data_IF_068906068601
#
_entry.id   IF_068906068601
#
_cell.length_a   1.000
_cell.length_b   1.000
_cell.length_c   1.000
_cell.angle_alpha   90.00
_cell.angle_beta   90.00
_cell.angle_gamma   90.00
#
_symmetry.space_group_name_H-M   'P 1'
#
loop_
_entity.id
_entity.type
_entity.pdbx_description
1 polymer ?
#
# COMPACT_ATOMS: atom_id res chain seq x y z
N UNK A 1 5.77 7.10 -5.77
CA UNK A 1 5.72 8.62 -6.15
C UNK A 1 4.60 8.22 -7.67
N UNK A 2 3.73 9.17 -7.36
CA UNK A 2 2.33 9.53 -8.83
C UNK A 2 3.09 10.95 -9.17
N UNK A 3 3.02 11.19 -10.93
CA UNK A 3 2.75 11.58 -11.37
C UNK A 3 3.02 12.00 -12.85
N UNK A 4 2.90 12.51 -13.86
CA UNK A 4 2.67 12.24 -15.51
C UNK A 4 3.44 11.25 -16.05
N UNK A 5 4.38 10.55 -15.87
CA UNK A 5 4.89 8.96 -16.15
C UNK A 5 5.11 7.96 -14.79
N UNK A 6 4.73 8.28 -13.47
CA UNK A 6 5.35 7.79 -12.33
C UNK A 6 3.73 7.45 -11.87
N UNK A 7 4.13 6.13 -11.20
CA UNK A 7 4.66 4.80 -11.26
C UNK A 7 4.87 4.71 -12.73
N UNK A 8 6.23 4.33 -13.10
CA UNK A 8 6.27 3.35 -14.63
C UNK A 8 6.33 1.90 -13.98
N UNK A 9 5.68 1.05 -15.13
CA UNK A 9 5.62 -0.22 -14.88
C UNK A 9 6.71 -0.97 -14.71
N UNK A 10 7.89 -0.03 -15.07
CA UNK A 10 9.15 -1.00 -14.68
C UNK A 10 9.94 -1.01 -13.28
N UNK A 11 9.01 0.34 -12.47
CA UNK A 11 9.23 0.45 -11.21
C UNK A 11 8.13 -0.23 -10.39
N UNK A 12 7.35 -0.50 -10.96
CA UNK A 12 6.39 -1.45 -10.02
C UNK A 12 6.91 -2.51 -10.23
N UNK A 13 7.05 -3.21 -11.76
CA UNK A 13 7.63 -4.72 -11.34
C UNK A 13 8.78 -4.92 -10.37
N UNK A 14 9.89 -4.15 -10.74
CA UNK A 14 11.18 -4.19 -10.33
C UNK A 14 11.21 -3.96 -8.66
N UNK A 15 10.54 -3.20 -7.81
CA UNK A 15 10.24 -3.32 -6.64
C UNK A 15 9.64 -4.23 -6.06
N UNK A 16 8.18 -5.17 -6.30
CA UNK A 16 7.71 -6.22 -6.34
C UNK A 16 8.37 -7.28 -6.15
N UNK A 17 9.58 -7.52 -7.50
CA UNK A 17 10.63 -8.26 -7.26
C UNK A 17 11.35 -8.82 -5.94
N UNK A 18 11.63 -7.09 -5.81
CA UNK A 18 12.89 -7.06 -4.38
C UNK A 18 11.94 -7.46 -3.13
N UNK A 19 10.90 -7.02 -3.11
CA UNK A 19 10.04 -6.97 -1.70
C UNK A 19 9.70 -8.39 -1.34
N UNK A 20 9.83 -9.35 -2.85
CA UNK A 20 8.88 -10.75 -3.03
C UNK A 20 10.04 -11.83 -2.69
N UNK A 21 11.85 -11.01 -2.90
CA UNK A 21 13.16 -11.59 -2.75
C UNK A 21 13.57 -11.61 -1.39
N UNK A 22 12.71 -10.26 -0.83
CA UNK A 22 13.51 -10.53 0.70
C UNK A 22 12.38 -10.79 1.42
N UNK A 23 11.09 -11.08 1.21
CA UNK A 23 10.05 -11.59 1.84
C UNK A 23 10.89 -13.41 1.75
N UNK A 24 10.68 -14.02 0.67
CA UNK A 24 11.41 -15.26 0.26
C UNK A 24 12.39 -15.68 1.09
N UNK A 25 13.43 -14.48 1.14
CA UNK A 25 14.96 -15.05 2.56
C UNK A 25 14.60 -14.34 3.93
N UNK A 26 13.17 -14.11 4.19
CA UNK A 26 12.92 -13.82 5.67
C UNK A 26 12.57 -15.35 5.93
N UNK A 27 11.64 -15.84 5.54
CA UNK A 27 10.85 -17.17 5.55
C UNK A 27 12.05 -18.23 5.93
N UNK A 28 12.46 -18.29 4.78
CA UNK A 28 14.31 -18.91 4.91
C UNK A 28 14.63 -19.08 6.15
N UNK A 29 14.85 -18.02 6.73
CA UNK A 29 15.92 -17.40 8.16
C UNK A 29 14.63 -17.79 9.79
N UNK A 30 13.42 -18.14 9.34
CA UNK A 30 12.56 -18.15 10.29
C UNK A 30 12.26 -16.70 10.73
N UNK A 31 11.99 -16.07 9.86
CA UNK A 31 12.06 -14.30 10.17
C UNK A 31 10.63 -13.93 9.46
N UNK A 32 9.66 -13.16 10.09
CA UNK A 32 8.16 -12.33 9.40
C UNK A 32 8.96 -11.30 8.55
N UNK A 33 8.59 -11.47 7.89
CA UNK A 33 8.73 -10.55 6.66
C UNK A 33 7.52 -9.42 6.85
N UNK A 34 7.95 -7.84 6.83
CA UNK A 34 7.35 -6.55 6.51
C UNK A 34 7.17 -6.38 5.55
N UNK A 35 6.03 -5.98 4.23
CA UNK A 35 6.54 -5.78 3.30
C UNK A 35 5.71 -4.48 2.73
N UNK A 36 6.57 -3.81 2.64
CA UNK A 36 6.41 -1.87 2.80
C UNK A 36 6.56 -1.51 1.39
N UNK A 37 5.38 -1.63 0.49
CA UNK A 37 5.15 -1.08 -1.23
C UNK A 37 4.84 0.11 -0.97
N UNK A 38 5.44 1.78 -0.33
CA UNK A 38 5.26 2.96 -0.17
C UNK A 38 4.68 3.50 -1.75
N UNK A 39 3.16 4.39 -1.84
CA UNK A 39 2.85 4.79 -2.74
C UNK A 39 3.18 6.29 -1.82
N UNK A 40 4.08 7.12 -2.23
CA UNK A 40 4.49 8.62 -1.51
C UNK A 40 3.67 9.54 -1.64
N UNK A 41 2.80 10.10 -0.86
CA UNK A 41 2.27 11.07 -0.52
C UNK A 41 2.47 12.67 -1.29
N UNK A 42 3.60 12.57 -1.98
CA UNK A 42 3.73 13.70 -2.75
C UNK A 42 3.41 13.75 -4.08
N UNK A 43 2.84 14.92 -4.34
CA UNK A 43 2.45 15.40 -5.99
C UNK A 43 1.00 16.02 -5.71
N UNK A 44 0.06 16.47 -6.65
CA UNK A 44 -1.10 16.82 -6.55
C UNK A 44 -2.09 16.03 -7.22
N UNK A 45 -1.77 14.86 -7.46
CA UNK A 45 -3.03 14.38 -7.91
C UNK A 45 -4.23 13.81 -6.61
N UNK A 46 -4.93 13.51 -7.38
CA UNK A 46 -6.42 12.64 -6.69
C UNK A 46 -6.19 12.07 -5.92
N UNK A 47 -7.53 12.11 -4.90
CA UNK A 47 -7.80 10.33 -3.97
C UNK A 47 -7.76 9.46 -5.28
N UNK A 48 -8.84 9.32 -6.11
CA UNK A 48 -9.00 8.22 -7.41
C UNK A 48 -8.13 8.10 -7.91
N UNK A 49 -7.25 8.61 -8.35
CA UNK A 49 -5.62 8.45 -8.74
C UNK A 49 -4.90 7.26 -7.77
N UNK A 50 -4.75 7.95 -6.77
CA UNK A 50 -4.00 7.58 -5.71
C UNK A 50 -4.18 6.05 -5.20
N UNK A 51 -5.66 5.87 -5.38
CA UNK A 51 -6.59 4.45 -5.24
C UNK A 51 -6.15 3.23 -6.37
N UNK A 52 -6.17 4.21 -7.56
CA UNK A 52 -5.83 3.43 -8.85
C UNK A 52 -4.19 3.28 -8.85
N UNK A 53 -3.53 3.68 -8.48
CA UNK A 53 -1.94 3.62 -8.63
C UNK A 53 -1.61 2.40 -7.52
N UNK A 54 -2.57 2.35 -5.84
CA UNK A 54 -2.11 1.89 -5.16
C UNK A 54 -2.99 0.30 -5.57
N UNK A 55 -3.99 0.11 -5.90
CA UNK A 55 -4.76 -1.18 -6.51
C UNK A 55 -3.58 -1.74 -7.67
N UNK A 56 -3.04 -0.86 -8.19
CA UNK A 56 -1.69 -1.56 -9.52
C UNK A 56 -0.58 -2.21 -8.62
N UNK A 57 -0.10 -1.17 -7.66
CA UNK A 57 0.92 -1.92 -7.33
C UNK A 57 0.83 -3.31 -6.12
N UNK A 58 -0.46 -3.09 -5.35
CA UNK A 58 -0.45 -4.38 -4.42
C UNK A 58 -0.55 -5.39 -5.22
N UNK A 59 -1.47 -5.51 -6.55
CA UNK A 59 -1.55 -6.71 -7.32
C UNK A 59 -0.07 -7.17 -7.45
N UNK A 60 0.15 -6.16 -8.38
CA UNK A 60 1.97 -6.25 -9.13
C UNK A 60 3.32 -7.36 -7.66
N UNK A 61 2.70 -6.42 -6.55
CA UNK A 61 3.75 -7.07 -5.03
C UNK A 61 2.49 -8.48 -4.86
N UNK A 62 1.57 -8.64 -4.47
CA UNK A 62 0.75 -10.56 -4.15
C UNK A 62 1.17 -11.00 -5.19
N UNK A 63 1.37 -10.56 -6.73
CA UNK A 63 1.64 -11.58 -8.13
C UNK A 63 3.21 -12.17 -7.59
N UNK A 64 4.28 -11.29 -7.25
CA UNK A 64 5.23 -11.47 -7.47
C UNK A 64 6.11 -12.11 -5.95
N UNK A 65 5.13 -11.65 -4.78
CA UNK A 65 4.86 -12.94 -3.80
C UNK A 65 4.82 -14.08 -4.02
N UNK A 66 3.68 -14.26 -4.35
CA UNK A 66 3.17 -15.96 -5.36
C UNK A 66 4.17 -16.34 -6.33
N UNK A 67 4.63 -16.08 -7.44
CA UNK A 67 5.62 -16.42 -7.92
C UNK A 67 6.99 -16.54 -7.44
N UNK A 68 7.26 -16.19 -6.27
CA UNK A 68 8.48 -16.75 -5.21
C UNK A 68 8.44 -17.50 -3.92
N UNK A 69 6.96 -17.99 -4.26
CA UNK A 69 6.51 -19.06 -3.22
C UNK A 69 6.17 -18.65 -1.79
N UNK A 70 5.99 -17.11 -1.70
CA UNK A 70 6.04 -16.74 0.02
C UNK A 70 4.59 -16.91 0.66
N UNK A 71 4.91 -17.35 1.53
CA UNK A 71 4.06 -18.12 2.62
C UNK A 71 2.77 -16.98 3.55
N UNK A 72 1.68 -16.24 2.72
CA UNK A 72 1.08 -15.06 2.77
C UNK A 72 0.54 -15.29 4.50
N UNK A 73 0.81 -16.13 4.94
CA UNK A 73 0.19 -16.02 6.40
C UNK A 73 1.01 -16.03 7.33
N UNK A 74 2.37 -15.52 6.73
CA UNK A 74 3.71 -15.67 7.65
C UNK A 74 4.00 -14.44 6.85
N UNK A 75 3.33 -13.14 6.67
CA UNK A 75 3.62 -12.06 6.45
C UNK A 75 2.98 -10.82 7.00
N UNK A 76 3.59 -9.67 7.04
CA UNK A 76 2.50 -8.63 7.45
C UNK A 76 2.25 -7.17 6.04
N UNK A 77 1.75 -6.75 5.73
CA UNK A 77 1.51 -5.50 4.81
C UNK A 77 1.97 -4.37 5.80
N UNK A 78 2.59 -3.22 4.89
CA UNK A 78 3.03 -2.40 5.83
C UNK A 78 2.84 -0.94 4.44
N UNK A 79 1.37 -0.57 3.87
CA UNK A 79 1.23 0.30 2.80
C UNK A 79 0.83 1.39 3.35
N UNK A 80 0.75 2.44 2.33
CA UNK A 80 0.55 4.07 2.73
C UNK A 80 -1.37 3.90 2.73
N UNK A 81 -1.92 4.80 3.43
CA UNK A 81 -3.64 4.86 3.33
C UNK A 81 -3.66 5.85 1.97
N UNK A 82 -4.69 5.36 1.80
CA UNK A 82 -4.98 6.12 0.24
C UNK A 82 -5.42 7.65 0.76
N UNK A 83 -4.88 8.56 -0.01
CA UNK A 83 -5.00 10.10 0.09
C UNK A 83 -4.50 10.55 -0.52
N UNK A 84 -5.38 11.81 -1.34
CA UNK A 84 -4.53 12.88 -2.34
C UNK A 84 -3.19 13.14 -2.02
N UNK A 85 -2.61 13.58 -3.22
CA UNK A 85 -1.26 13.74 -2.93
C UNK A 85 -1.32 14.95 -1.82
N UNK A 86 -0.42 15.40 -1.33
CA UNK A 86 -0.20 17.45 -0.72
C UNK A 86 -0.46 18.15 -1.04
N UNK A 87 -0.05 18.54 -2.41
CA UNK A 87 -0.41 19.52 -3.17
C UNK A 87 -1.96 19.31 -3.79
N UNK A 88 -2.73 18.44 -3.76
CA UNK A 88 -4.01 18.07 -4.28
C UNK A 88 -4.79 19.64 -3.71
N UNK A 89 -5.45 20.47 -4.82
CA UNK A 89 -6.62 21.26 -4.80
C UNK A 89 -7.64 21.01 -3.76
N UNK A 90 -8.23 19.50 -3.86
CA UNK A 90 -9.49 18.99 -3.51
C UNK A 90 -8.86 18.48 -2.26
N UNK A 91 -10.04 18.50 -1.78
CA UNK A 91 -9.92 18.10 0.22
C UNK A 91 -11.37 17.33 0.33
N UNK A 92 -10.89 16.16 1.20
CA UNK A 92 -11.50 14.88 0.87
C UNK A 92 -12.14 14.33 2.82
N UNK A 93 -13.01 13.98 2.83
CA UNK A 93 -13.33 13.63 4.34
C UNK A 93 -12.48 12.67 4.60
N UNK A 94 -12.23 11.79 5.91
CA UNK A 94 -12.09 11.18 6.74
C UNK A 94 -12.58 9.80 6.28
N UNK A 95 -13.70 10.09 6.18
CA UNK A 95 -14.76 8.45 5.65
C UNK A 95 -14.41 8.50 4.36
N UNK A 96 -14.44 9.43 3.49
CA UNK A 96 -14.07 8.91 1.47
C UNK A 96 -12.37 8.56 1.79
N UNK A 97 -11.72 8.75 2.19
CA UNK A 97 -9.88 8.01 2.74
C UNK A 97 -9.96 6.95 2.86
N UNK A 98 -10.76 6.91 3.96
CA UNK A 98 -11.29 5.18 4.51
C UNK A 98 -11.83 4.37 3.60
N UNK A 99 -12.80 4.99 2.84
CA UNK A 99 -13.49 4.17 1.60
C UNK A 99 -12.69 3.68 1.27
N UNK A 100 -12.23 4.63 0.45
CA UNK A 100 -10.82 4.30 -0.92
C UNK A 100 -10.14 3.54 -0.56
N UNK A 101 -9.66 3.59 0.61
CA UNK A 101 -8.23 2.46 1.50
C UNK A 101 -8.85 1.07 1.19
N UNK A 102 -9.91 1.37 2.12
CA UNK A 102 -10.84 -0.65 2.45
C UNK A 102 -11.18 -0.79 0.67
N UNK A 103 -11.31 -0.07 -0.01
CA UNK A 103 -11.83 -0.60 -1.62
C UNK A 103 -10.75 -1.03 -2.25
N UNK A 104 -9.81 -0.43 -2.15
CA UNK A 104 -8.51 -0.90 -2.68
C UNK A 104 -7.63 -1.94 -2.32
N UNK A 105 -7.98 -2.19 -0.70
CA UNK A 105 -7.42 -3.47 -0.19
C UNK A 105 -8.22 -4.52 -0.45
N UNK A 106 -9.95 -4.39 -0.50
CA UNK A 106 -10.45 -5.66 -0.78
C UNK A 106 -10.06 -6.22 -2.25
N UNK A 107 -9.50 -5.34 -3.15
CA UNK A 107 -9.84 -5.79 -4.28
C UNK A 107 -8.44 -6.02 -5.07
N UNK A 108 -7.22 -6.40 -3.87
CA UNK A 108 -5.90 -6.41 -3.82
C UNK A 108 -5.27 -7.79 -3.01
N UNK A 109 -5.19 -7.44 -1.61
CA UNK A 109 -5.02 -7.98 -0.51
C UNK A 109 -5.75 -9.63 -0.45
N UNK A 110 -4.96 -10.87 -0.46
CA UNK A 110 -5.47 -12.36 -0.44
C UNK A 110 -5.90 -12.25 1.05
N UNK A 111 -6.77 -12.96 1.66
CA UNK A 111 -7.73 -13.14 2.55
C UNK A 111 -6.82 -13.69 3.83
N UNK A 112 -5.53 -14.49 3.04
CA UNK A 112 -4.25 -15.01 3.72
C UNK A 112 -3.37 -14.14 4.54
N UNK A 113 -3.29 -12.59 4.31
CA UNK A 113 -2.67 -12.15 4.80
C UNK A 113 -3.00 -11.09 6.14
N UNK A 114 -2.62 -11.63 7.22
CA UNK A 114 -2.74 -12.01 8.69
C UNK A 114 -3.05 -10.27 9.32
N UNK A 115 -2.58 -9.41 8.88
CA UNK A 115 -2.25 -8.35 9.01
C UNK A 115 -2.07 -7.28 8.30
N UNK A 116 -2.46 -6.05 8.47
CA UNK A 116 -1.85 -4.10 7.31
C UNK A 116 -1.60 -3.33 8.30
N UNK A 117 -0.46 -2.82 8.96
CA UNK A 117 0.80 -2.23 9.45
C UNK A 117 0.46 -1.13 8.89
N UNK A 118 -0.82 -0.08 8.74
CA UNK A 118 -0.08 1.49 8.00
C UNK A 118 1.40 2.04 8.36
N UNK A 119 1.41 2.91 7.25
CA UNK A 119 2.62 3.89 7.70
C UNK A 119 1.79 5.31 7.53
N UNK A 120 2.67 6.55 8.69
CA UNK A 120 1.64 7.46 8.64
C UNK A 120 1.79 8.69 7.67
N UNK A 121 3.12 8.20 6.41
CA UNK A 121 3.27 8.72 5.76
C UNK A 121 3.60 9.81 5.13
N UNK A 122 3.97 10.91 6.31
CA UNK A 122 3.97 12.39 6.46
C UNK A 122 2.49 12.77 7.27
N UNK A 123 2.04 12.60 7.61
CA UNK A 123 0.70 12.90 7.58
C UNK A 123 1.09 13.05 9.30
N UNK A 124 -0.09 14.31 10.11
CA UNK A 124 -0.02 14.11 11.30
C UNK A 124 -0.72 13.20 11.84
N UNK A 125 -0.41 13.38 13.27
CA UNK A 125 -0.47 12.49 14.57
C UNK A 125 -2.49 12.29 14.34
N UNK A 126 -2.76 13.65 14.48
CA UNK A 126 -4.56 13.53 14.66
C UNK A 126 -5.17 12.80 13.57
N UNK A 127 -4.65 13.18 11.88
CA UNK A 127 -5.21 12.48 10.56
C UNK A 127 -4.93 11.19 10.94
N UNK A 128 -3.27 10.74 10.82
CA UNK A 128 -3.42 9.48 11.14
C UNK A 128 -3.95 8.62 12.01
N UNK A 129 -4.40 8.94 13.10
CA UNK A 129 -5.45 8.42 14.19
C UNK A 129 -6.99 8.40 13.46
N UNK A 130 -7.04 9.77 13.29
CA UNK A 130 -9.10 9.65 12.67
C UNK A 130 -8.73 8.50 11.22
N UNK A 131 -8.53 8.34 10.32
CA UNK A 131 -7.85 7.51 8.86
C UNK A 131 -8.06 5.98 9.44
N UNK A 132 -7.38 5.54 10.35
CA UNK A 132 -7.01 4.18 11.05
C UNK A 132 -8.63 4.12 11.83
N UNK A 133 -9.19 5.04 12.82
CA UNK A 133 -9.59 4.89 13.25
C UNK A 133 -11.30 4.50 12.28
N UNK A 134 -11.22 5.31 11.10
CA UNK A 134 -12.53 5.13 10.05
C UNK A 134 -12.13 4.12 9.28
N UNK A 135 -11.02 3.61 9.17
CA UNK A 135 -10.82 2.68 8.24
C UNK A 135 -11.22 1.39 8.93
N UNK A 136 -11.65 1.67 10.02
CA UNK A 136 -12.15 0.19 11.23
C UNK A 136 -13.56 0.35 11.18
N UNK A 137 -14.29 0.89 10.73
CA UNK A 137 -15.38 1.33 11.51
C UNK A 137 -16.70 0.58 10.03
#
# INVERSE_FOLDING_TARGET
KIGKNCPSQLAINENASKLARYASICQQCGLVPIVEPEVSLDGDHDLEECQRVTENVLATVYKALSDHHVYLEGTLLKPNIVTPGKDCPKTYSVEQIAEATVIAFRRTVPTAVPGIMFLSGGHNEENSTAYLNAINR
#
